data_IF_453035286173
#
_entry.id   IF_453035286173
#
_cell.length_a   1.000
_cell.length_b   1.000
_cell.length_c   1.000
_cell.angle_alpha   90.00
_cell.angle_beta   90.00
_cell.angle_gamma   90.00
#
_symmetry.space_group_name_H-M   'P 1'
#
loop_
_entity.id
_entity.type
_entity.pdbx_description
1 polymer ?
#
# COMPACT_ATOMS: atom_id res chain seq x y z
N UNK A 1 -16.86 4.06 33.54
CA UNK A 1 -16.44 3.57 32.71
C UNK A 1 -14.95 4.34 31.80
N UNK A 2 -14.22 2.98 31.12
CA UNK A 2 -12.83 3.65 30.55
C UNK A 2 -12.74 3.40 29.47
N UNK A 3 -12.50 4.20 28.63
CA UNK A 3 -12.30 3.81 26.85
C UNK A 3 -10.84 3.54 26.88
N UNK A 4 -11.08 2.38 26.50
CA UNK A 4 -9.82 1.29 25.90
C UNK A 4 -9.04 2.03 24.59
N UNK A 5 -7.51 2.41 25.10
CA UNK A 5 -6.65 2.85 24.71
C UNK A 5 -5.70 1.82 24.20
N UNK A 6 -5.20 1.63 22.76
CA UNK A 6 -3.89 0.82 22.38
C UNK A 6 -2.87 1.40 22.50
N UNK A 7 -1.98 0.05 22.86
CA UNK A 7 -0.44 0.66 23.43
C UNK A 7 0.17 -0.47 22.21
N UNK A 8 1.72 0.72 22.49
CA UNK A 8 2.73 -0.20 21.50
C UNK A 8 2.94 -1.66 22.17
N UNK A 9 2.66 -1.70 23.39
CA UNK A 9 2.92 -3.32 23.84
C UNK A 9 1.56 -4.23 24.05
N UNK A 10 0.53 -4.01 23.59
CA UNK A 10 -0.13 -4.97 23.45
C UNK A 10 -0.86 -4.82 21.89
N UNK A 11 -0.39 -4.46 20.69
CA UNK A 11 -0.91 -4.67 19.44
C UNK A 11 0.01 -5.93 18.96
N UNK A 12 -0.76 -6.63 18.37
CA UNK A 12 -0.28 -8.00 17.89
C UNK A 12 -0.52 -7.66 16.68
N UNK A 13 0.54 -7.98 15.56
CA UNK A 13 1.10 -7.10 14.37
C UNK A 13 0.92 -8.61 13.59
N UNK A 14 -0.06 -8.91 12.68
CA UNK A 14 -0.02 -10.34 11.70
C UNK A 14 0.63 -9.68 10.18
N UNK A 15 0.62 -11.06 9.75
CA UNK A 15 1.16 -10.52 8.46
C UNK A 15 0.63 -11.27 6.91
N UNK A 16 0.10 -10.18 6.12
CA UNK A 16 -1.22 -10.88 5.05
C UNK A 16 -0.34 -10.62 3.94
N UNK A 17 -1.20 -11.86 3.16
CA UNK A 17 -0.37 -11.53 1.36
C UNK A 17 -1.80 -11.10 0.80
N UNK A 18 -1.31 -10.69 -0.18
CA UNK A 18 -2.61 -10.40 -0.84
C UNK A 18 -2.13 -10.40 -2.52
N UNK A 19 -2.61 -11.15 -3.41
CA UNK A 19 -2.58 -11.23 -4.73
C UNK A 19 -2.92 -9.88 -5.96
N UNK A 20 -2.64 -9.12 -6.19
CA UNK A 20 -3.17 -8.41 -7.01
C UNK A 20 -3.86 -8.37 -8.67
N UNK A 21 -3.40 -9.86 -9.28
CA UNK A 21 -3.86 -10.22 -10.37
C UNK A 21 -4.88 -10.18 -10.55
N UNK A 22 -5.25 -9.00 -11.32
CA UNK A 22 -6.83 -9.06 -11.85
C UNK A 22 -7.55 -8.02 -11.40
N UNK A 23 -6.85 -7.33 -10.01
CA UNK A 23 -7.81 -6.40 -8.89
C UNK A 23 -7.79 -4.93 -9.84
N UNK A 24 -8.22 -4.10 -9.55
CA UNK A 24 -8.61 -2.95 -9.87
C UNK A 24 -7.63 -1.91 -8.82
N UNK A 25 -6.65 -1.27 -9.51
CA UNK A 25 -5.73 -0.82 -8.46
C UNK A 25 -6.40 0.21 -7.71
N UNK A 26 -7.35 0.84 -7.25
CA UNK A 26 -8.21 2.01 -6.50
C UNK A 26 -8.94 1.14 -5.54
N UNK A 27 -9.45 0.19 -5.54
CA UNK A 27 -9.94 -0.69 -4.95
C UNK A 27 -8.57 -1.48 -4.02
N UNK A 28 -8.03 -2.44 -4.57
CA UNK A 28 -6.75 -2.80 -3.59
C UNK A 28 -6.23 -1.55 -2.85
N UNK A 29 -5.91 -0.55 -3.20
CA UNK A 29 -4.96 0.41 -2.39
C UNK A 29 -5.62 0.93 -1.51
N UNK A 30 -6.79 1.15 -1.47
CA UNK A 30 -8.37 1.24 -0.41
C UNK A 30 -8.43 0.56 0.85
N UNK A 31 -7.99 -1.02 0.27
CA UNK A 31 -8.57 -2.43 1.22
C UNK A 31 -6.91 -2.55 2.07
N UNK A 32 -5.85 -1.97 1.31
CA UNK A 32 -4.57 -2.07 1.69
C UNK A 32 -4.47 -1.62 2.52
N UNK A 33 -4.78 -0.11 2.38
CA UNK A 33 -4.57 1.05 3.37
C UNK A 33 -5.41 1.10 4.21
N UNK A 34 -6.57 0.37 4.76
CA UNK A 34 -7.88 -0.24 5.50
C UNK A 34 -6.92 -1.07 6.67
N UNK A 35 -6.16 -2.24 6.12
CA UNK A 35 -5.21 -3.22 6.82
C UNK A 35 -4.10 -2.33 7.63
N UNK A 36 -3.42 -1.86 6.60
CA UNK A 36 -2.29 -0.65 7.17
C UNK A 36 -2.51 0.20 8.30
N UNK A 37 -3.40 0.90 8.18
CA UNK A 37 -4.30 1.38 8.94
C UNK A 37 -4.76 0.66 10.55
N UNK A 38 -4.90 -0.60 10.32
CA UNK A 38 -5.31 -1.37 11.41
C UNK A 38 -7.53 -0.85 12.11
N UNK A 39 -7.71 -0.17 10.80
CA UNK A 39 -9.28 0.08 10.48
C UNK A 39 -10.58 -1.44 10.84
N UNK A 40 -9.60 -2.39 10.64
CA UNK A 40 -10.77 -3.66 10.77
C UNK A 40 -10.23 -4.35 11.89
N UNK A 41 -9.32 -3.45 13.49
CA UNK A 41 -9.42 -4.14 14.42
C UNK A 41 -10.21 -3.42 15.52
N UNK A 42 -10.89 -4.07 16.65
CA UNK A 42 -11.93 -3.23 17.77
C UNK A 42 -10.85 -2.92 18.07
N UNK A 43 -9.12 -3.05 18.11
CA UNK A 43 -8.42 -2.16 19.10
C UNK A 43 -8.21 -0.69 18.22
N UNK A 44 -8.54 -0.50 17.01
CA UNK A 44 -8.15 0.58 16.63
C UNK A 44 -7.97 2.10 17.33
N UNK A 45 -6.83 2.65 17.41
CA UNK A 45 -6.71 3.76 18.12
C UNK A 45 -6.46 5.02 17.51
N UNK A 46 -6.88 6.25 16.63
CA UNK A 46 -6.46 7.07 15.61
C UNK A 46 -4.63 7.42 15.98
N UNK A 47 -4.36 7.61 16.94
CA UNK A 47 -3.14 8.09 17.16
C UNK A 47 -1.95 6.72 17.20
N UNK A 48 -1.98 6.05 17.47
CA UNK A 48 -1.51 4.98 17.33
C UNK A 48 -1.38 4.09 15.62
N UNK A 49 -0.10 3.47 15.93
CA UNK A 49 -0.40 2.31 14.67
C UNK A 49 -0.76 1.07 15.24
N UNK A 50 -1.80 0.71 14.87
CA UNK A 50 -2.56 -0.30 15.48
C UNK A 50 -2.36 -1.80 14.20
N UNK A 51 -2.47 -1.25 12.99
CA UNK A 51 -2.10 -1.95 11.48
C UNK A 51 -1.34 -3.34 11.00
N UNK A 52 -1.32 -3.86 10.60
CA UNK A 52 -0.64 -5.10 10.10
C UNK A 52 0.58 -4.91 8.70
N UNK A 53 1.24 -6.01 8.52
CA UNK A 53 1.98 -5.80 7.57
C UNK A 53 1.55 -5.88 6.80
N UNK A 54 1.41 -5.84 5.19
CA UNK A 54 0.99 -6.40 4.30
C UNK A 54 1.81 -6.38 3.05
N UNK A 55 1.75 -7.71 2.42
CA UNK A 55 2.35 -8.30 1.22
C UNK A 55 1.54 -7.80 -0.33
N UNK A 56 2.02 -7.38 -0.99
CA UNK A 56 1.26 -7.45 -2.55
C UNK A 56 1.78 -8.18 -3.36
N UNK A 57 1.62 -9.09 -3.84
CA UNK A 57 2.09 -9.89 -5.19
C UNK A 57 1.34 -9.89 -6.34
N UNK A 58 2.34 -10.29 -7.45
CA UNK A 58 1.68 -9.92 -8.94
C UNK A 58 0.92 -8.15 -9.37
N UNK A 59 1.84 -7.23 -8.93
CA UNK A 59 1.66 -5.68 -9.26
C UNK A 59 1.94 -5.69 -10.44
N UNK A 60 2.23 -6.63 -11.80
CA UNK A 60 2.72 -6.23 -12.97
C UNK A 60 1.04 -6.57 -13.84
N UNK A 61 0.31 -7.33 -12.81
CA UNK A 61 -0.55 -7.73 -13.53
C UNK A 61 -2.31 -7.06 -13.08
N UNK A 62 -2.04 -6.11 -12.30
CA UNK A 62 -3.05 -4.77 -11.78
C UNK A 62 -4.19 -4.21 -12.92
N UNK A 63 -4.90 -3.92 -12.77
CA UNK A 63 -6.33 -3.55 -13.83
C UNK A 63 -6.13 -2.14 -13.21
N UNK A 64 -6.56 -1.49 -14.65
CA UNK A 64 -7.15 -0.18 -14.33
C UNK A 64 -8.39 -0.12 -15.39
N UNK A 65 -9.25 1.12 -15.42
CA UNK A 65 -10.66 1.00 -16.23
C UNK A 65 -10.33 2.16 -16.85
N UNK A 66 -10.80 2.40 -17.52
CA UNK A 66 -11.17 3.83 -18.76
C UNK A 66 -9.90 3.93 -19.47
N UNK A 67 -9.02 4.82 -19.83
CA UNK A 67 -8.08 5.08 -20.58
C UNK A 67 -7.38 5.67 -19.75
N UNK A 68 -7.03 5.17 -18.10
CA UNK A 68 -6.08 5.79 -17.58
C UNK A 68 -4.51 5.40 -18.07
N UNK A 69 -4.29 4.29 -18.45
CA UNK A 69 -2.75 3.39 -18.83
C UNK A 69 -2.21 5.01 -19.37
N UNK A 70 -2.98 5.53 -20.38
CA UNK A 70 -2.53 6.75 -21.23
C UNK A 70 -1.98 7.59 -21.00
N UNK A 71 -3.85 8.39 -20.30
CA UNK A 71 -3.87 9.69 -19.39
C UNK A 71 -3.35 9.78 -17.80
N UNK A 72 -3.41 8.48 -17.15
CA UNK A 72 -2.65 9.01 -16.35
C UNK A 72 -1.28 9.05 -15.92
N UNK A 73 -0.77 10.34 -15.34
CA UNK A 73 0.83 10.96 -15.32
C UNK A 73 1.37 11.13 -13.56
N UNK A 74 2.68 10.20 -14.26
CA UNK A 74 2.95 11.02 -12.32
C UNK A 74 3.95 11.43 -12.66
N UNK A 75 4.14 12.86 -11.69
CA UNK A 75 4.86 13.89 -11.74
C UNK A 75 6.04 13.90 -10.90
N UNK A 76 7.28 13.92 -11.13
CA UNK A 76 8.51 14.03 -10.63
C UNK A 76 8.99 15.58 -11.16
N UNK A 77 9.69 16.25 -9.97
CA UNK A 77 10.27 17.51 -10.17
C UNK A 77 12.02 16.90 -9.51
N UNK A 78 13.35 17.75 -10.50
CA UNK A 78 14.32 17.40 -9.83
C UNK A 78 15.18 18.87 -9.01
N UNK A 79 13.99 19.55 -8.51
CA UNK A 79 13.96 20.86 -7.66
C UNK A 79 14.89 21.93 -8.51
N UNK A 80 15.02 21.57 -9.88
CA UNK A 80 15.99 22.64 -10.82
C UNK A 80 14.82 23.32 -11.69
N UNK A 81 15.31 24.64 -12.25
CA UNK A 81 14.45 24.92 -13.31
C UNK A 81 13.92 24.17 -14.21
N UNK A 82 12.76 23.86 -14.61
CA UNK A 82 12.46 22.80 -15.96
C UNK A 82 12.54 21.60 -15.43
N UNK A 83 12.70 21.01 -14.42
CA UNK A 83 12.87 20.07 -14.18
C UNK A 83 12.08 19.14 -13.48
N UNK A 84 10.55 19.20 -14.20
CA UNK A 84 9.44 18.70 -14.13
C UNK A 84 9.44 17.46 -14.84
N UNK A 85 9.18 16.01 -14.55
CA UNK A 85 9.21 14.48 -15.27
C UNK A 85 7.91 14.36 -14.87
N UNK A 86 7.28 13.82 -16.64
CA UNK A 86 6.54 12.96 -16.38
C UNK A 86 6.33 11.48 -16.74
N UNK A 87 5.24 11.07 -16.31
CA UNK A 87 5.60 9.50 -16.61
C UNK A 87 4.27 8.98 -16.56
N UNK A 88 4.14 8.19 -18.01
CA UNK A 88 2.22 7.59 -17.60
C UNK A 88 2.49 6.32 -16.63
N UNK A 89 1.51 6.07 -17.01
CA UNK A 89 1.20 4.97 -15.89
C UNK A 89 1.93 3.80 -16.77
N UNK A 90 1.51 3.54 -17.85
CA UNK A 90 1.64 2.33 -19.03
C UNK A 90 3.41 2.50 -18.79
N UNK A 91 4.14 3.37 -18.60
CA UNK A 91 5.59 3.49 -18.78
C UNK A 91 6.19 3.22 -17.14
N UNK A 92 4.90 3.64 -16.18
CA UNK A 92 5.80 2.76 -15.13
C UNK A 92 5.18 1.78 -14.75
N UNK A 93 4.12 0.82 -15.14
CA UNK A 93 4.03 -0.60 -14.85
C UNK A 93 5.13 -0.86 -15.79
N UNK A 94 6.06 -0.87 -16.94
CA UNK A 94 6.79 -1.04 -17.52
C UNK A 94 8.12 -1.31 -16.85
N UNK A 95 8.35 -0.35 -16.34
CA UNK A 95 9.62 -0.01 -15.48
C UNK A 95 9.57 -0.46 -14.18
N UNK A 96 8.72 0.15 -13.58
CA UNK A 96 8.29 -0.56 -11.99
C UNK A 96 7.24 -0.32 -11.61
N UNK A 97 6.83 -1.52 -11.53
CA UNK A 97 5.07 -2.12 -11.58
C UNK A 97 4.84 -1.50 -9.85
N UNK A 98 5.89 -2.21 -8.95
CA UNK A 98 5.66 -1.99 -7.65
C UNK A 98 4.96 -0.68 -6.77
N UNK A 99 5.79 0.23 -7.93
CA UNK A 99 5.98 1.99 -7.19
C UNK A 99 4.40 2.92 -7.33
N UNK A 100 3.45 1.60 -8.73
CA UNK A 100 1.96 2.38 -8.86
C UNK A 100 1.35 1.62 -7.62
N UNK A 101 1.28 0.98 -7.03
CA UNK A 101 0.71 0.48 -5.91
C UNK A 101 1.18 1.12 -4.65
N UNK A 102 2.43 1.39 -4.35
CA UNK A 102 2.63 2.43 -3.48
C UNK A 102 2.49 3.53 -3.49
N UNK A 103 2.71 3.81 -4.59
CA UNK A 103 2.13 5.66 -4.88
C UNK A 103 0.27 5.36 -4.16
N UNK A 104 0.12 4.67 -4.93
CA UNK A 104 -1.82 4.59 -4.50
C UNK A 104 -1.97 4.52 -3.13
N UNK A 105 -1.25 3.64 -1.68
CA UNK A 105 -1.65 3.24 -0.97
C UNK A 105 -1.31 4.02 -0.34
N UNK A 106 0.76 4.88 -0.32
CA UNK A 106 0.56 6.19 -0.03
C UNK A 106 0.02 7.66 -0.03
N UNK A 107 -0.71 7.47 -0.73
CA UNK A 107 -1.93 8.93 -1.39
C UNK A 107 -3.29 8.53 -0.27
N UNK A 108 -3.45 7.22 0.08
CA UNK A 108 -4.52 6.75 0.94
C UNK A 108 -4.70 6.73 2.46
N UNK A 109 -3.01 6.76 2.94
CA UNK A 109 -2.50 6.66 4.34
C UNK A 109 -2.30 8.41 4.78
N UNK A 110 -2.83 8.50 5.85
CA UNK A 110 -2.57 9.63 6.62
C UNK A 110 -1.31 10.33 6.19
N UNK A 111 -1.32 11.98 5.96
CA UNK A 111 -0.02 12.80 6.05
C UNK A 111 0.93 12.84 7.38
N UNK A 112 2.07 12.60 7.43
CA UNK A 112 2.52 12.46 7.91
C UNK A 112 3.69 11.94 9.20
N UNK A 113 3.86 12.10 10.42
CA UNK A 113 4.90 10.85 11.06
C UNK A 113 4.13 9.62 11.11
N UNK A 114 3.01 8.85 12.16
CA UNK A 114 2.25 8.29 11.85
C UNK A 114 2.37 7.33 10.42
N UNK A 115 1.60 7.83 9.43
CA UNK A 115 1.16 7.67 8.22
C UNK A 115 2.13 7.11 7.12
N UNK A 116 3.56 7.89 8.00
CA UNK A 116 4.88 7.38 7.48
C UNK A 116 5.10 5.93 7.88
N UNK A 117 5.21 5.61 8.93
CA UNK A 117 5.12 4.23 9.87
C UNK A 117 4.66 3.27 9.59
N UNK A 118 3.05 3.73 9.22
CA UNK A 118 2.14 2.74 8.48
C UNK A 118 2.90 2.36 6.94
N UNK A 119 3.35 3.24 6.13
CA UNK A 119 3.55 3.08 4.78
C UNK A 119 4.52 1.92 4.85
N UNK A 120 5.48 1.96 6.11
CA UNK A 120 6.95 0.75 5.78
C UNK A 120 6.37 -0.01 6.28
N UNK A 121 5.20 -1.08 6.72
CA UNK A 121 4.69 -2.04 6.54
C UNK A 121 4.00 -2.87 5.26
N UNK A 122 3.92 -2.05 4.44
CA UNK A 122 3.65 -2.06 2.94
C UNK A 122 4.94 -2.62 1.89
N UNK A 123 4.79 -4.17 1.48
CA UNK A 123 5.63 -4.45 0.91
C UNK A 123 5.00 -5.03 -0.62
N UNK A 124 5.90 -4.08 -1.56
CA UNK A 124 5.32 -4.88 -3.22
C UNK A 124 6.37 -5.77 -3.83
N UNK A 125 5.74 -6.71 -4.42
CA UNK A 125 6.45 -7.28 -5.21
C UNK A 125 5.89 -7.67 -6.67
N UNK A 126 6.45 -6.88 -7.69
CA UNK A 126 6.26 -7.44 -8.91
C UNK A 126 5.54 -8.70 -9.69
N UNK A 127 6.15 -10.29 -9.08
CA UNK A 127 5.93 -11.03 -9.13
C UNK A 127 5.19 -12.00 -8.62
N UNK A 128 4.93 -13.55 -8.41
CA UNK A 128 4.26 -13.88 -7.34
C UNK A 128 5.19 -14.38 -6.23
N UNK A 129 6.47 -14.27 -6.30
CA UNK A 129 6.96 -14.64 -5.05
C UNK A 129 7.31 -13.36 -4.20
N UNK A 130 7.26 -13.99 -2.76
CA UNK A 130 7.28 -12.76 -1.64
C UNK A 130 8.89 -13.63 -1.15
N UNK A 131 9.72 -12.58 -0.37
CA UNK A 131 11.29 -12.56 0.58
C UNK A 131 10.67 -12.91 1.70
N UNK A 132 9.86 -12.99 2.24
CA UNK A 132 8.94 -13.11 3.73
C UNK A 132 8.21 -14.49 4.50
N UNK A 133 9.05 -15.57 3.88
CA UNK A 133 7.92 -17.00 4.24
C UNK A 133 8.39 -17.03 6.18
N UNK A 134 9.29 -16.61 6.32
CA UNK A 134 10.01 -17.02 7.79
C UNK A 134 8.51 -16.16 8.83
N UNK A 135 7.93 -14.68 8.02
CA UNK A 135 7.18 -14.49 8.79
C UNK A 135 5.76 -15.14 8.82
N UNK A 136 5.62 -15.98 8.24
CA UNK A 136 4.47 -17.03 8.09
C UNK A 136 2.84 -16.13 7.49
N UNK A 137 3.58 -15.36 6.47
CA UNK A 137 1.90 -14.28 5.83
C UNK A 137 1.08 -15.67 5.82
N UNK A 138 -0.61 -14.82 6.10
CA UNK A 138 -1.67 -15.63 5.99
C UNK A 138 -2.19 -14.93 4.69
N UNK A 139 -3.20 -15.40 4.08
CA UNK A 139 -3.48 -15.03 2.69
C UNK A 139 -4.86 -14.22 3.35
N UNK A 140 -4.95 -12.93 2.24
CA UNK A 140 -5.99 -12.17 2.58
C UNK A 140 -6.82 -11.94 1.19
N UNK A 141 -7.84 -12.00 0.99
CA UNK A 141 -9.08 -11.72 0.39
C UNK A 141 -9.77 -10.95 0.31
N UNK A 142 -9.87 -10.01 -0.12
CA UNK A 142 -10.58 -8.49 -0.29
C UNK A 142 -12.10 -8.73 -1.58
#
# INVERSE_FOLDING_TARGET
>A
MKTFMASPATIDRKWYVVDAEGMTLGRLASEVAKVLRGKNKPIFTPHIDTGDYVIVVNADKIKVTGKKLEQKIYYNHSDYVGGMRETTLKEMLAKKPERVIELAVKGMLPKGPLGRSMYTKLFVYAGPEHKHEAQKPEALTF
#
